data_IF_330961676979
#
_entry.id   IF_330961676979
#
_cell.length_a   1.000
_cell.length_b   1.000
_cell.length_c   1.000
_cell.angle_alpha   90.00
_cell.angle_beta   90.00
_cell.angle_gamma   90.00
#
_symmetry.space_group_name_H-M   'P 1'
#
loop_
_entity.id
_entity.type
_entity.pdbx_description
1 polymer ?
#
# COMPACT_ATOMS: atom_id res chain seq x y z
N UNK A 1 -10.44 -16.92 -10.35
CA UNK A 1 -8.74 -16.80 -10.59
C UNK A 1 -8.72 -14.90 -9.91
N UNK A 2 -7.43 -15.32 -9.23
CA UNK A 2 -6.63 -13.91 -8.16
C UNK A 2 -6.37 -13.28 -9.45
N UNK A 3 -6.14 -12.07 -9.02
CA UNK A 3 -5.84 -10.72 -9.93
C UNK A 3 -4.79 -10.29 -8.48
N UNK A 4 -3.59 -9.34 -9.35
CA UNK A 4 -2.72 -8.94 -8.15
C UNK A 4 -2.77 -7.73 -9.35
N UNK A 5 -2.70 -6.24 -8.50
CA UNK A 5 -2.28 -5.13 -8.40
C UNK A 5 -1.39 -4.57 -7.60
N UNK A 6 -0.48 -3.87 -8.70
CA UNK A 6 0.57 -2.61 -7.28
C UNK A 6 -0.73 -1.40 -7.30
N UNK A 7 -0.33 -1.04 -5.74
CA UNK A 7 -1.06 0.04 -5.50
C UNK A 7 -0.08 1.29 -4.96
N UNK A 8 0.37 2.33 -5.78
CA UNK A 8 0.80 3.30 -5.36
C UNK A 8 0.29 4.02 -4.16
N UNK A 9 0.64 4.62 -3.05
CA UNK A 9 0.14 5.33 -2.09
C UNK A 9 1.36 6.62 -1.85
N UNK A 10 0.86 7.20 -1.07
CA UNK A 10 1.53 8.41 -0.52
C UNK A 10 2.13 7.43 0.90
N UNK A 11 2.77 8.40 1.13
CA UNK A 11 3.71 8.42 2.31
C UNK A 11 3.19 8.46 3.62
N UNK A 12 2.10 9.48 3.19
CA UNK A 12 0.92 9.62 4.95
C UNK A 12 -0.42 8.73 4.62
N UNK A 13 -0.38 8.58 3.28
CA UNK A 13 -2.04 7.32 3.27
C UNK A 13 -1.32 5.72 4.27
N UNK A 14 0.32 5.72 3.70
CA UNK A 14 0.65 4.76 4.68
C UNK A 14 0.68 4.53 6.15
N UNK A 15 1.25 5.90 6.91
CA UNK A 15 1.56 5.89 8.37
C UNK A 15 0.00 6.18 8.64
N UNK A 16 -0.65 6.91 8.47
CA UNK A 16 -1.58 7.34 9.07
C UNK A 16 -3.15 6.30 8.87
N UNK A 17 -2.71 5.94 7.90
CA UNK A 17 -3.86 4.76 7.03
C UNK A 17 -4.69 6.03 6.61
N UNK A 18 -5.31 5.30 5.52
CA UNK A 18 -6.37 5.99 4.88
C UNK A 18 -7.44 4.91 3.90
N UNK A 19 -8.67 5.35 3.37
CA UNK A 19 -9.36 4.72 2.59
C UNK A 19 -9.55 4.84 1.31
N UNK A 20 -8.93 3.89 -0.02
CA UNK A 20 -8.93 4.02 -1.29
C UNK A 20 -9.81 3.46 -2.15
N UNK A 21 -10.05 4.26 -3.09
CA UNK A 21 -11.19 3.24 -3.78
C UNK A 21 -10.29 2.87 -5.02
N UNK A 22 -10.51 1.34 -4.90
CA UNK A 22 -9.62 0.30 -5.77
C UNK A 22 -10.40 -0.10 -6.95
N UNK A 23 -10.15 0.21 -8.07
CA UNK A 23 -10.34 -0.52 -9.89
C UNK A 23 -10.42 -2.10 -9.38
N UNK A 24 -11.53 -2.52 -9.72
CA UNK A 24 -12.08 -3.83 -9.76
C UNK A 24 -12.79 -4.28 -11.29
N UNK A 25 -12.69 -5.64 -11.43
CA UNK A 25 -13.64 -5.84 -12.77
C UNK A 25 -14.73 -5.71 -12.96
N UNK A 26 -15.72 -5.65 -11.58
CA UNK A 26 -16.98 -5.49 -11.16
C UNK A 26 -16.91 -4.08 -10.65
N UNK A 27 -15.97 -3.01 -10.79
CA UNK A 27 -16.25 -1.48 -10.59
C UNK A 27 -15.51 -1.43 -9.48
N UNK A 28 -15.35 -0.44 -8.85
CA UNK A 28 -14.73 0.11 -7.47
C UNK A 28 -14.93 -0.11 -6.43
N UNK A 29 -13.95 -0.72 -5.35
CA UNK A 29 -13.81 -1.41 -4.09
C UNK A 29 -13.12 -0.06 -3.54
N UNK A 30 -13.46 0.22 -2.04
CA UNK A 30 -12.78 0.83 -0.94
C UNK A 30 -12.25 0.20 -0.20
N UNK A 31 -10.84 0.33 -0.31
CA UNK A 31 -10.34 -0.38 0.30
C UNK A 31 -9.36 0.13 1.79
N UNK A 32 -9.55 -0.10 2.85
CA UNK A 32 -9.13 0.57 4.29
C UNK A 32 -7.25 0.28 4.44
N UNK A 33 -6.69 1.00 3.96
CA UNK A 33 -5.19 1.04 4.72
C UNK A 33 -4.82 0.70 5.98
N UNK A 34 -4.26 -0.10 6.43
CA UNK A 34 -3.99 -0.01 8.37
C UNK A 34 -3.49 1.30 8.12
N UNK A 35 -3.08 2.05 9.44
CA UNK A 35 -2.10 2.86 9.72
C UNK A 35 -0.54 1.71 9.79
N UNK A 36 0.37 2.48 9.89
CA UNK A 36 1.74 2.06 9.42
C UNK A 36 2.22 0.69 8.55
N UNK A 37 1.41 0.78 7.53
CA UNK A 37 2.15 -0.20 6.74
C UNK A 37 2.75 0.30 5.81
N UNK A 38 3.79 -0.52 5.56
CA UNK A 38 4.82 -0.66 4.63
C UNK A 38 4.66 -0.96 3.57
N UNK A 39 5.86 -0.53 2.52
CA UNK A 39 5.66 -0.86 1.23
C UNK A 39 6.21 -2.06 0.93
N UNK A 40 5.08 -3.18 0.26
CA UNK A 40 5.56 -4.39 -0.12
C UNK A 40 4.51 -5.59 0.90
N UNK A 41 3.46 -4.18 1.35
CA UNK A 41 2.31 -5.13 1.87
C UNK A 41 1.59 -5.65 1.22
N UNK A 42 0.47 -7.04 1.26
CA UNK A 42 -0.08 -7.70 0.36
C UNK A 42 -2.01 -7.55 1.30
N UNK A 43 -2.66 -7.07 0.61
CA UNK A 43 -4.17 -6.88 1.16
C UNK A 43 -4.81 -7.36 0.12
N UNK A 44 -5.66 -8.42 0.75
CA UNK A 44 -6.74 -9.37 0.03
C UNK A 44 -8.06 -8.67 0.29
N UNK A 45 -8.44 -8.77 -1.49
CA UNK A 45 -10.02 -8.12 -1.43
C UNK A 45 -10.66 -9.37 -2.29
N UNK A 46 -11.73 -10.20 -0.85
CA UNK A 46 -12.42 -11.35 -1.49
C UNK A 46 -13.22 -11.57 -2.12
N UNK A 47 -13.58 -12.15 -3.39
CA UNK A 47 -14.42 -12.24 -4.33
C UNK A 47 -14.52 -11.01 -5.64
N UNK A 48 -13.07 -10.10 -5.35
CA UNK A 48 -12.67 -9.21 -6.09
C UNK A 48 -12.09 -9.57 -7.47
N UNK A 49 -11.72 -11.00 -7.64
CA UNK A 49 -10.89 -11.27 -8.82
C UNK A 49 -11.65 -11.68 -9.71
N UNK A 50 -11.52 -12.55 -10.64
CA UNK A 50 -12.03 -12.87 -12.14
C UNK A 50 -13.23 -14.05 -11.69
N UNK A 51 -14.06 -13.53 -11.96
CA UNK A 51 -15.62 -14.02 -12.08
C UNK A 51 -15.33 -15.48 -13.08
N UNK A 52 -15.76 -16.66 -12.56
CA UNK A 52 -15.73 -18.14 -12.96
C UNK A 52 -17.20 -18.19 -13.83
N UNK A 53 -17.29 -19.38 -14.38
CA UNK A 53 -18.78 -20.00 -15.08
C UNK A 53 -19.61 -20.62 -14.34
N UNK A 54 -18.94 -21.13 -12.88
CA UNK A 54 -19.51 -21.23 -11.92
C UNK A 54 -20.03 -20.55 -11.07
N UNK A 55 -20.00 -19.55 -11.05
CA UNK A 55 -20.77 -18.11 -10.36
C UNK A 55 -19.26 -17.93 -8.92
N UNK A 56 -18.44 -18.60 -8.57
CA UNK A 56 -17.60 -18.21 -8.33
C UNK A 56 -16.59 -16.68 -8.61
N UNK A 57 -15.71 -16.49 -7.80
CA UNK A 57 -14.80 -15.41 -8.10
C UNK A 57 -13.86 -15.34 -7.35
N UNK A 58 -11.93 -15.33 -7.67
CA UNK A 58 -11.19 -15.33 -7.01
C UNK A 58 -11.22 -14.06 -6.43
N UNK A 59 -10.03 -13.71 -5.85
CA UNK A 59 -9.68 -12.57 -5.31
C UNK A 59 -8.68 -11.68 -5.72
N UNK A 60 -9.12 -9.98 -5.09
CA UNK A 60 -8.09 -9.51 -5.71
C UNK A 60 -6.95 -9.09 -4.75
N UNK A 61 -5.38 -9.35 -5.06
CA UNK A 61 -4.56 -8.92 -3.91
C UNK A 61 -3.73 -7.42 -4.40
N UNK A 62 -4.12 -7.05 -3.53
CA UNK A 62 -3.28 -5.59 -3.51
C UNK A 62 -2.05 -5.56 -3.01
N UNK A 63 -0.94 -5.22 -3.79
CA UNK A 63 0.43 -4.84 -2.71
C UNK A 63 0.65 -3.69 -2.89
N UNK A 64 0.92 -3.08 -1.71
CA UNK A 64 1.21 -1.39 -1.61
C UNK A 64 2.26 -1.22 -1.95
N UNK A 65 2.27 0.02 -2.85
CA UNK A 65 3.70 0.75 -3.01
C UNK A 65 4.05 2.18 -2.73
N UNK A 66 4.39 2.25 -1.54
CA UNK A 66 5.07 4.14 -1.13
C UNK A 66 5.34 4.27 -1.87
N UNK A 67 5.00 5.66 -2.33
CA UNK A 67 5.25 6.78 -3.83
C UNK A 67 6.11 7.65 -2.47
N UNK A 68 7.03 8.65 -3.27
CA UNK A 68 7.59 9.53 -2.73
C UNK A 68 7.78 10.95 -3.82
N UNK A 69 7.09 12.29 -3.50
CA UNK A 69 7.60 13.00 -4.56
C UNK A 69 9.55 12.91 -4.78
N UNK A 70 9.56 13.54 -6.37
CA UNK A 70 11.05 13.16 -6.34
C UNK A 70 11.69 14.58 -6.14
N UNK A 71 11.46 15.60 -5.42
CA UNK A 71 11.91 16.61 -4.84
C UNK A 71 10.72 16.83 -4.06
N UNK A 72 11.27 17.28 -2.88
CA UNK A 72 11.05 18.16 -1.22
C UNK A 72 11.85 19.33 -1.29
N UNK A 73 10.79 20.38 -0.83
CA UNK A 73 11.53 21.66 -0.46
C UNK A 73 12.11 21.42 0.97
N UNK A 74 12.75 22.34 1.78
CA UNK A 74 13.29 22.97 2.47
C UNK A 74 12.92 22.11 4.00
N UNK A 75 11.47 22.46 4.05
CA UNK A 75 10.79 22.77 5.04
C UNK A 75 10.31 20.92 5.00
N UNK A 76 9.91 20.21 3.71
CA UNK A 76 9.77 18.85 3.86
C UNK A 76 10.67 17.97 4.24
N UNK A 77 11.99 18.37 3.82
CA UNK A 77 13.28 17.87 4.17
C UNK A 77 13.33 17.72 5.75
N UNK A 78 13.31 18.89 6.04
CA UNK A 78 13.46 18.92 7.81
C UNK A 78 12.34 18.10 8.34
N UNK A 79 10.96 17.96 8.11
CA UNK A 79 9.86 17.39 8.66
C UNK A 79 10.47 15.74 8.23
N UNK A 80 10.56 15.31 7.55
CA UNK A 80 11.35 13.63 7.43
C UNK A 80 12.74 13.16 8.14
N UNK A 81 12.90 14.51 8.04
CA UNK A 81 14.57 14.84 9.29
C UNK A 81 14.30 13.91 10.87
N UNK A 82 13.03 14.40 10.88
CA UNK A 82 12.69 15.17 12.45
C UNK A 82 11.77 13.29 12.60
N UNK A 83 10.94 13.33 11.33
CA UNK A 83 10.17 12.07 11.72
C UNK A 83 11.15 10.99 12.16
N UNK A 84 12.14 10.46 11.23
CA UNK A 84 13.76 9.51 11.41
C UNK A 84 14.15 9.52 12.36
N UNK A 85 13.82 10.43 13.58
CA UNK A 85 14.85 11.22 14.49
C UNK A 85 14.02 10.79 15.67
N UNK A 86 12.24 10.92 15.48
CA UNK A 86 11.62 10.38 16.00
C UNK A 86 10.56 9.13 16.46
N UNK A 87 11.04 8.20 15.32
CA UNK A 87 10.79 6.83 15.11
C UNK A 87 11.87 6.30 14.57
N UNK A 88 12.70 5.60 14.95
CA UNK A 88 13.78 5.04 14.86
C UNK A 88 13.54 3.92 14.76
N UNK A 89 14.16 2.84 12.98
CA UNK A 89 14.42 2.05 12.50
C UNK A 89 15.56 1.61 11.98
N UNK A 90 15.63 0.18 12.23
CA UNK A 90 16.92 -0.55 11.60
C UNK A 90 16.57 -1.71 10.33
N UNK A 91 15.90 -0.67 9.37
CA UNK A 91 15.28 -1.49 8.37
C UNK A 91 16.11 -2.77 7.86
N UNK A 92 17.65 -2.79 7.77
CA UNK A 92 18.91 -3.65 7.49
C UNK A 92 19.22 -3.95 8.43
N UNK A 93 19.17 -4.52 9.77
CA UNK A 93 19.35 -5.07 10.54
C UNK A 93 19.62 -6.58 10.19
N UNK A 94 18.90 -7.35 9.34
CA UNK A 94 19.25 -8.47 9.29
C UNK A 94 19.92 -8.92 8.02
N UNK A 95 20.51 -7.80 7.02
CA UNK A 95 20.93 -8.17 6.15
C UNK A 95 22.12 -8.31 5.82
N UNK A 96 22.48 -9.48 4.85
CA UNK A 96 23.56 -10.21 4.91
C UNK A 96 23.71 -11.13 3.40
N UNK A 97 24.91 -11.51 3.11
CA UNK A 97 25.19 -11.61 1.55
C UNK A 97 25.40 -13.57 2.58
#
# INVERSE_FOLDING_TARGET
>A
KNLELTLPIRFGEAALGAKIDVPTPNGSVTLSIPPGSSSGKRLRLKGQGVAQRDGTAGDLIVTIQIKLPEQLDDASRELAQQFDERNPLSPRSGLSF
#
